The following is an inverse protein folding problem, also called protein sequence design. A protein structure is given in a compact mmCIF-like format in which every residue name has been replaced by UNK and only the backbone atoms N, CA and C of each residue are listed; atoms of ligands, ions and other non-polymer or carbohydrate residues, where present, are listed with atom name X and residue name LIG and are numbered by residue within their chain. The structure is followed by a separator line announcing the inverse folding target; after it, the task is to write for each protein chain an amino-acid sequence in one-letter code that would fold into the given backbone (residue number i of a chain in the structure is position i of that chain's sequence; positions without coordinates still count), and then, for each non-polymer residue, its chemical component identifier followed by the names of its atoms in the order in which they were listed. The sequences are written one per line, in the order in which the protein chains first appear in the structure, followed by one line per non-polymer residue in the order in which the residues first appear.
data_IF_707834350598
#
_entry.id   IF_707834350598
#
_cell.length_a   1.000
_cell.length_b   1.000
_cell.length_c   1.000
_cell.angle_alpha   90.00
_cell.angle_beta   90.00
_cell.angle_gamma   90.00
#
_symmetry.space_group_name_H-M   'P 1'
#
loop_
_entity.id
_entity.type
_entity.pdbx_description
1 polymer ?
#
# COMPACT_ATOMS: atom_id res chain seq x y z
N UNK A 1 -4.36 26.14 -2.55
CA UNK A 1 -4.81 26.54 -1.27
C UNK A 1 -3.32 26.94 -0.34
N UNK A 2 -3.09 28.46 -0.12
CA UNK A 2 -2.18 28.37 1.15
C UNK A 2 -2.81 28.23 2.57
N UNK A 3 -0.97 28.31 3.29
CA UNK A 3 -1.49 28.03 4.82
C UNK A 3 -2.35 29.74 5.47
N UNK A 4 -2.13 30.46 4.77
CA UNK A 4 -2.96 31.93 4.78
C UNK A 4 -3.79 31.72 4.83
N UNK A 5 -4.64 31.67 3.81
CA UNK A 5 -5.87 31.39 3.63
C UNK A 5 -6.64 30.17 4.48
N UNK A 6 -6.34 29.06 4.73
CA UNK A 6 -6.81 27.72 5.64
C UNK A 6 -7.05 28.66 7.14
N UNK A 7 -5.71 29.81 7.69
CA UNK A 7 -5.91 30.35 8.83
C UNK A 7 -7.30 31.14 8.72
N UNK A 8 -7.42 32.02 7.74
CA UNK A 8 -7.97 33.29 7.51
C UNK A 8 -9.82 32.52 7.33
N UNK A 9 -9.94 30.91 6.60
CA UNK A 9 -10.94 30.27 6.54
C UNK A 9 -11.22 29.57 8.29
N UNK A 10 -10.31 29.51 8.64
CA UNK A 10 -10.25 28.70 10.05
C UNK A 10 -10.70 29.60 11.61
N UNK A 11 -10.44 31.03 11.08
CA UNK A 11 -10.15 32.10 12.19
C UNK A 11 -9.09 32.07 12.96
N UNK A 12 -8.04 31.36 12.89
CA UNK A 12 -6.78 31.22 13.77
C UNK A 12 -6.07 31.82 13.56
N UNK A 13 -5.06 32.46 14.43
CA UNK A 13 -3.83 33.24 14.29
C UNK A 13 -2.54 32.55 14.50
N UNK A 14 -3.13 31.10 15.14
CA UNK A 14 -1.46 30.30 15.14
C UNK A 14 -0.88 29.51 14.45
N UNK A 15 0.05 30.19 13.35
CA UNK A 15 0.40 29.53 12.07
C UNK A 15 1.32 28.52 12.41
N UNK A 16 2.05 28.03 13.85
CA UNK A 16 2.82 26.84 13.78
C UNK A 16 1.34 25.60 14.26
N UNK A 17 0.61 25.46 14.73
CA UNK A 17 -0.20 24.78 15.44
C UNK A 17 -1.29 24.67 13.83
N UNK A 18 -1.47 25.39 13.13
CA UNK A 18 -1.95 25.29 11.74
C UNK A 18 -1.28 24.33 10.80
N UNK A 19 0.25 24.77 11.13
CA UNK A 19 1.36 23.86 10.20
C UNK A 19 1.71 22.81 11.02
N UNK A 20 1.29 22.36 11.69
CA UNK A 20 1.46 20.78 12.39
C UNK A 20 0.32 19.78 11.94
N UNK A 21 -0.83 20.70 12.09
CA UNK A 21 -2.41 20.24 11.47
C UNK A 21 -2.04 19.58 9.87
N UNK A 22 -1.63 20.36 9.36
CA UNK A 22 -1.78 20.16 8.38
C UNK A 22 -0.76 18.90 7.46
N UNK A 23 0.75 19.10 8.18
CA UNK A 23 1.51 17.99 8.21
C UNK A 23 1.25 16.69 8.63
N UNK A 24 0.09 16.44 10.15
CA UNK A 24 -0.57 15.55 10.24
C UNK A 24 -1.61 14.91 9.57
N UNK A 25 -2.54 15.92 8.99
CA UNK A 25 -3.85 15.69 7.65
C UNK A 25 -2.72 14.88 6.36
N UNK A 26 -1.67 15.61 6.30
CA UNK A 26 -1.08 14.88 4.98
C UNK A 26 -0.48 13.75 5.35
N UNK A 27 0.11 13.10 6.16
CA UNK A 27 0.50 11.76 6.39
C UNK A 27 -0.62 11.15 6.97
N UNK A 28 -1.60 11.45 7.28
CA UNK A 28 -3.00 10.74 7.24
C UNK A 28 -3.45 10.48 5.98
N UNK A 29 -3.61 11.21 5.27
CA UNK A 29 -3.83 10.64 3.93
C UNK A 29 -2.54 10.10 2.77
N UNK A 30 -1.24 9.76 3.26
CA UNK A 30 -0.57 9.21 2.72
C UNK A 30 -0.65 7.83 3.40
N UNK A 31 -0.98 7.55 4.34
CA UNK A 31 -1.37 6.35 5.00
C UNK A 31 -2.39 5.90 4.37
N UNK A 32 -3.32 6.52 3.65
CA UNK A 32 -4.55 5.95 4.10
C UNK A 32 -4.75 5.18 1.93
N UNK A 33 -4.06 6.60 1.54
CA UNK A 33 -4.15 6.45 -0.09
C UNK A 33 -2.89 5.93 -0.60
N UNK A 34 -2.63 4.45 -1.76
CA UNK A 34 -1.60 3.64 -1.79
C UNK A 34 -1.12 4.21 -3.46
N UNK A 35 -1.30 5.61 -3.42
CA UNK A 35 -0.61 6.64 -4.59
C UNK A 35 0.71 6.26 -4.89
N UNK A 36 1.67 6.10 -4.07
CA UNK A 36 2.89 6.18 -4.25
C UNK A 36 3.73 4.23 -4.01
N UNK A 37 2.60 3.47 -4.76
CA UNK A 37 3.01 1.91 -4.72
C UNK A 37 4.01 2.20 -5.51
N UNK A 38 5.37 1.39 -5.52
CA UNK A 38 6.20 0.98 -6.54
C UNK A 38 5.49 -0.60 -6.71
N UNK A 39 5.27 -0.55 -7.92
CA UNK A 39 5.33 -2.00 -8.75
C UNK A 39 6.46 -2.54 -9.17
N UNK A 40 6.34 -4.05 -9.10
CA UNK A 40 7.71 -5.28 -9.12
C UNK A 40 6.94 -6.02 -9.83
N UNK A 41 6.95 -6.55 -11.12
CA UNK A 41 6.28 -7.26 -11.89
C UNK A 41 8.16 -8.22 -12.03
N UNK A 42 7.87 -9.75 -12.12
CA UNK A 42 8.70 -10.57 -12.49
C UNK A 42 8.11 -11.84 -13.30
N UNK A 43 8.86 -12.22 -13.77
CA UNK A 43 8.36 -13.26 -14.76
C UNK A 43 8.97 -15.09 -14.46
N UNK A 44 7.85 -15.42 -14.39
CA UNK A 44 7.98 -16.84 -13.63
C UNK A 44 8.45 -17.99 -14.53
N UNK A 45 10.38 -18.18 -14.02
CA UNK A 45 11.26 -19.11 -14.98
C UNK A 45 10.84 -20.65 -14.59
N UNK A 46 10.66 -20.78 -15.42
CA UNK A 46 10.74 -22.62 -15.48
C UNK A 46 11.59 -23.77 -15.13
N UNK A 47 11.72 -24.30 -13.42
CA UNK A 47 12.70 -24.42 -12.16
C UNK A 47 13.25 -23.51 -11.30
N UNK A 48 12.33 -22.64 -11.72
CA UNK A 48 13.12 -21.79 -10.40
C UNK A 48 11.75 -21.64 -9.24
N UNK A 49 12.25 -22.08 -8.13
CA UNK A 49 11.47 -22.00 -7.03
C UNK A 49 11.19 -20.65 -6.14
N UNK A 50 12.29 -19.71 -5.85
CA UNK A 50 12.55 -18.59 -4.88
C UNK A 50 12.51 -17.14 -5.62
N UNK A 51 11.81 -16.61 -5.96
CA UNK A 51 11.79 -14.97 -6.40
C UNK A 51 12.55 -14.35 -5.44
N UNK A 52 13.37 -13.13 -5.98
CA UNK A 52 13.72 -12.27 -4.91
C UNK A 52 12.64 -11.11 -4.52
N UNK A 53 11.67 -10.90 -3.71
CA UNK A 53 11.11 -9.64 -3.49
C UNK A 53 11.56 -8.33 -3.51
N UNK A 54 11.27 -7.09 -3.16
CA UNK A 54 11.74 -6.16 -2.90
C UNK A 54 11.78 -6.29 -1.41
N UNK A 55 13.24 -6.04 -0.60
CA UNK A 55 13.39 -5.87 -0.02
C UNK A 55 12.48 -4.67 1.35
N UNK A 56 11.80 -3.57 0.51
CA UNK A 56 10.80 -2.37 1.28
C UNK A 56 9.13 -2.99 0.60
N UNK A 57 9.25 -4.09 0.73
CA UNK A 57 7.72 -4.65 0.33
C UNK A 57 6.73 -4.64 1.28
N UNK A 58 5.84 -4.13 1.49
CA UNK A 58 5.16 -3.76 2.91
C UNK A 58 4.05 -4.74 2.91
N UNK A 59 3.31 -5.03 1.29
CA UNK A 59 2.20 -5.86 1.12
C UNK A 59 1.91 -6.18 -0.53
N UNK A 60 2.38 -7.54 -0.28
CA UNK A 60 1.69 -8.18 -1.81
C UNK A 60 -0.19 -8.18 -2.15
N UNK A 61 -0.26 -6.97 -3.08
CA UNK A 61 -1.97 -6.98 -3.08
C UNK A 61 -2.64 -7.65 -3.88
N UNK A 62 -1.62 -8.35 -5.70
CA UNK A 62 -2.35 -9.25 -6.24
C UNK A 62 -0.95 -10.03 -7.08
N UNK A 63 -1.10 -11.35 -7.65
CA UNK A 63 -0.26 -12.12 -8.39
C UNK A 63 -1.42 -12.60 -9.37
N UNK A 64 -0.75 -11.48 -10.48
CA UNK A 64 -1.24 -12.29 -12.03
C UNK A 64 -0.05 -12.73 -12.81
N UNK A 65 0.02 -14.05 -13.48
CA UNK A 65 0.42 -14.60 -14.50
C UNK A 65 -0.22 -14.55 -16.21
N UNK A 66 0.99 -13.86 -16.71
CA UNK A 66 0.50 -14.10 -18.40
C UNK A 66 0.21 -15.42 -18.67
N UNK A 67 -1.05 -15.90 -19.34
CA UNK A 67 -1.29 -16.88 -20.00
C UNK A 67 -1.21 -16.72 -21.83
N UNK A 68 -0.21 -17.36 -21.84
CA UNK A 68 0.61 -17.33 -22.91
C UNK A 68 -0.68 -17.90 -24.43
N UNK A 69 -1.20 -18.55 -23.89
CA UNK A 69 -2.92 -18.77 -25.37
C UNK A 69 -3.53 -17.56 -25.18
N UNK A 70 -3.62 -16.75 -24.09
CA UNK A 70 -4.74 -15.93 -24.60
C UNK A 70 -4.14 -14.44 -24.47
N UNK A 71 -2.84 -14.07 -24.20
CA UNK A 71 -2.04 -13.16 -24.09
C UNK A 71 -2.51 -12.16 -23.00
N UNK A 72 -3.36 -12.49 -22.02
CA UNK A 72 -3.88 -11.31 -20.99
C UNK A 72 -3.14 -11.55 -19.87
N UNK A 73 -3.24 -11.13 -18.31
CA UNK A 73 -2.70 -11.23 -17.55
C UNK A 73 -4.26 -12.09 -16.71
N UNK A 74 -4.19 -13.35 -16.04
CA UNK A 74 -4.99 -14.23 -15.29
C UNK A 74 -4.81 -13.82 -14.28
N UNK A 75 -5.48 -13.25 -13.06
CA UNK A 75 -5.01 -13.23 -11.77
C UNK A 75 -5.18 -14.95 -10.66
N UNK A 76 -3.99 -15.03 -10.27
CA UNK A 76 -4.04 -16.25 -9.63
C UNK A 76 -5.25 -15.81 -8.18
N UNK A 77 -6.66 -16.58 -8.22
CA UNK A 77 -7.62 -16.23 -7.16
C UNK A 77 -6.69 -16.81 -5.98
N UNK A 78 -6.36 -16.09 -4.87
CA UNK A 78 -5.79 -16.46 -3.92
C UNK A 78 -6.91 -16.22 -3.15
N UNK A 79 -7.07 -17.93 -2.78
CA UNK A 79 -7.52 -18.74 -1.64
C UNK A 79 -9.30 -17.77 -1.34
N UNK A 80 -10.35 -19.08 -1.60
CA UNK A 80 -11.48 -18.60 -1.49
C UNK A 80 -12.42 -17.83 -0.09
N UNK A 81 -11.30 -17.87 0.88
CA UNK A 81 -11.61 -17.57 2.00
C UNK A 81 -10.10 -16.55 2.55
N UNK A 82 -11.06 -15.82 3.43
CA UNK A 82 -9.81 -15.18 4.24
C UNK A 82 -9.43 -15.51 5.37
N UNK A 83 -8.34 -15.39 5.41
CA UNK A 83 -7.91 -16.81 6.40
C UNK A 83 -7.39 -15.38 7.88
N UNK A 84 -8.51 -16.04 8.93
CA UNK A 84 -8.73 -15.25 10.33
C UNK A 84 -7.17 -15.68 10.56
N UNK A 85 -6.14 -14.87 10.53
CA UNK A 85 -4.83 -15.03 11.26
C UNK A 85 -4.98 -14.51 12.85
N UNK A 86 -5.34 -15.59 13.80
CA UNK A 86 -5.55 -15.03 14.84
C UNK A 86 -3.58 -14.91 15.27
N UNK A 87 -3.10 -14.63 16.46
CA UNK A 87 -2.16 -14.44 17.12
C UNK A 87 -1.94 -16.04 17.82
N UNK A 88 -0.92 -16.59 17.78
CA UNK A 88 -0.69 -18.00 18.71
C UNK A 88 -0.20 -17.45 19.62
N UNK A 89 -0.78 -17.60 20.75
CA UNK A 89 -0.13 -17.73 22.05
C UNK A 89 0.03 -18.95 22.88
N UNK A 90 -0.17 -19.95 22.18
CA UNK A 90 0.28 -21.31 22.89
C UNK A 90 1.37 -21.52 23.14
N UNK A 91 1.80 -21.83 24.76
CA UNK A 91 3.00 -22.32 25.11
C UNK A 91 3.54 -23.40 24.85
N UNK A 92 3.98 -24.00 23.59
CA UNK A 92 4.90 -25.61 23.27
C UNK A 92 6.25 -25.29 22.73
#
# INVERSE_FOLDING_TARGET
MTVQEIMERAKTKETNLVIALIKDAVHLIRSQYNEDTKEFTTDLIDGIRDYPMPMDMVKLVSISVKDTNDDKYKKIRRLAFSPTVVKDNSPN
#
